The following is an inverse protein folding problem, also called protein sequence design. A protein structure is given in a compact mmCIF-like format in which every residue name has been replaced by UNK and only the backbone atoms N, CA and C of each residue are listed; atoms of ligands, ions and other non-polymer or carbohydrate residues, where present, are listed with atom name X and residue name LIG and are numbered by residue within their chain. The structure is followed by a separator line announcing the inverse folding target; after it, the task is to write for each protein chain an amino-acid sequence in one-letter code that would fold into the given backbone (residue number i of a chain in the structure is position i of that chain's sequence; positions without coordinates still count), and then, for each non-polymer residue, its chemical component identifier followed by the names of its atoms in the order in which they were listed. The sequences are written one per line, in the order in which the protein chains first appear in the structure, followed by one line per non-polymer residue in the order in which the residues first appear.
data_IF_952133188827
#
_entry.id   IF_952133188827
#
_cell.length_a   1.000
_cell.length_b   1.000
_cell.length_c   1.000
_cell.angle_alpha   90.00
_cell.angle_beta   90.00
_cell.angle_gamma   90.00
#
_symmetry.space_group_name_H-M   'P 1'
#
loop_
_entity.id
_entity.type
_entity.pdbx_description
1 polymer ?
#
# COMPACT_ATOMS: atom_id res chain seq x y z
N UNK A 1 -4.63 18.22 -19.85
CA UNK A 1 -5.52 18.32 -18.70
C UNK A 1 -4.85 18.56 -17.25
N UNK A 2 -5.42 19.84 -16.77
CA UNK A 2 -4.91 20.31 -15.40
C UNK A 2 -5.33 19.05 -13.82
N UNK A 3 -4.29 19.22 -13.20
CA UNK A 3 -4.63 18.22 -12.15
C UNK A 3 -6.18 18.86 -11.05
N UNK A 4 -6.05 19.88 -11.28
CA UNK A 4 -7.28 21.11 -10.68
C UNK A 4 -9.10 20.51 -11.25
N UNK A 5 -8.57 20.20 -13.03
CA UNK A 5 -9.89 20.03 -13.94
C UNK A 5 -10.13 18.38 -13.61
N UNK A 6 -8.90 17.80 -13.24
CA UNK A 6 -8.84 16.45 -13.10
C UNK A 6 -9.58 16.06 -11.65
N UNK A 7 -9.17 16.68 -10.44
CA UNK A 7 -9.62 16.79 -9.42
C UNK A 7 -11.47 16.82 -8.75
N UNK A 8 -11.36 18.14 -9.66
CA UNK A 8 -12.75 18.85 -9.28
C UNK A 8 -13.90 18.50 -10.55
N UNK A 9 -13.36 18.05 -10.97
CA UNK A 9 -14.68 17.79 -12.82
C UNK A 9 -14.55 16.42 -13.20
N UNK A 10 -13.64 15.95 -13.22
CA UNK A 10 -13.43 14.31 -13.73
C UNK A 10 -13.75 13.60 -13.05
N UNK A 11 -13.28 13.30 -12.29
CA UNK A 11 -13.53 12.15 -10.89
C UNK A 11 -14.79 12.68 -10.39
N UNK A 12 -15.13 13.60 -9.47
CA UNK A 12 -16.66 13.85 -9.23
C UNK A 12 -17.79 14.03 -9.93
N UNK A 13 -17.60 14.16 -11.29
CA UNK A 13 -19.04 14.03 -12.18
C UNK A 13 -18.99 12.89 -12.57
N UNK A 14 -17.91 11.81 -13.27
CA UNK A 14 -18.02 10.39 -13.30
C UNK A 14 -18.49 9.90 -11.98
N UNK A 15 -17.71 10.19 -10.60
CA UNK A 15 -18.73 9.30 -9.68
C UNK A 15 -20.03 9.34 -9.40
N UNK A 16 -20.42 10.51 -9.45
CA UNK A 16 -21.83 11.01 -9.56
C UNK A 16 -22.66 10.20 -9.99
N UNK A 17 -22.36 10.66 -11.71
CA UNK A 17 -22.86 9.52 -12.76
C UNK A 17 -23.00 8.11 -12.63
N UNK A 18 -21.74 7.60 -11.75
CA UNK A 18 -22.12 6.00 -11.62
C UNK A 18 -22.38 5.49 -10.55
N UNK A 19 -22.67 6.51 -9.51
CA UNK A 19 -23.28 6.29 -8.13
C UNK A 19 -24.97 6.22 -8.40
N UNK A 20 -25.28 7.10 -9.53
CA UNK A 20 -26.85 7.17 -9.88
C UNK A 20 -26.96 5.81 -11.07
N UNK A 21 -26.05 5.48 -12.35
CA UNK A 21 -26.55 4.59 -12.99
C UNK A 21 -26.38 3.10 -12.46
N UNK A 22 -25.54 2.95 -11.11
CA UNK A 22 -25.08 1.72 -10.56
C UNK A 22 -26.28 1.47 -8.93
N UNK A 23 -27.14 2.35 -8.84
CA UNK A 23 -27.41 2.46 -7.46
C UNK A 23 -27.13 2.50 -6.55
N UNK A 24 -25.84 2.93 -6.68
CA UNK A 24 -24.64 2.98 -5.18
C UNK A 24 -24.91 3.95 -3.93
N UNK A 25 -26.03 3.26 -2.94
CA UNK A 25 -26.54 3.42 -1.81
C UNK A 25 -25.88 2.93 -0.51
N UNK A 26 -25.00 3.66 0.48
CA UNK A 26 -24.06 2.71 1.48
C UNK A 26 -24.80 3.33 2.73
N UNK A 27 -26.38 3.77 2.65
CA UNK A 27 -26.89 4.35 3.80
C UNK A 27 -25.94 4.67 5.02
N UNK A 28 -25.96 4.06 5.89
CA UNK A 28 -24.96 4.25 7.56
C UNK A 28 -23.70 3.09 7.21
N UNK A 29 -24.07 2.36 6.39
CA UNK A 29 -22.96 1.15 6.94
C UNK A 29 -21.64 1.45 6.00
N UNK A 30 -20.53 1.86 7.03
CA UNK A 30 -19.05 1.86 6.57
C UNK A 30 -18.74 0.76 5.41
N UNK A 31 -18.65 -0.45 5.59
CA UNK A 31 -18.80 -1.67 5.00
C UNK A 31 -20.10 -2.04 4.54
N UNK A 32 -20.17 -2.46 3.43
CA UNK A 32 -21.35 -2.43 2.33
C UNK A 32 -21.07 -4.26 3.07
N UNK A 33 -21.99 -4.99 3.19
CA UNK A 33 -22.14 -6.39 3.35
C UNK A 33 -23.22 -7.06 2.44
N UNK A 34 -24.05 -6.47 1.40
CA UNK A 34 -24.70 -6.52 0.36
C UNK A 34 -23.75 -7.03 -0.78
N UNK A 35 -23.84 -8.27 -1.10
CA UNK A 35 -22.83 -9.12 -2.21
C UNK A 35 -23.27 -8.31 -3.47
N UNK A 36 -24.64 -8.02 -3.75
CA UNK A 36 -25.39 -7.25 -5.01
C UNK A 36 -24.66 -6.19 -4.66
N UNK A 37 -24.84 -4.96 -3.83
CA UNK A 37 -23.93 -3.82 -4.18
C UNK A 37 -22.36 -3.84 -3.72
N UNK A 38 -22.44 -5.04 -3.71
CA UNK A 38 -20.24 -5.10 -3.43
C UNK A 38 -19.90 -5.07 -5.61
N UNK A 39 -20.72 -5.97 -5.72
CA UNK A 39 -20.61 -6.54 -7.51
C UNK A 39 -20.73 -5.34 -8.22
N UNK A 40 -22.17 -4.42 -7.90
CA UNK A 40 -22.37 -3.12 -8.56
C UNK A 40 -21.11 -2.26 -8.09
N UNK A 41 -20.51 -2.08 -7.10
CA UNK A 41 -19.13 -1.26 -7.15
C UNK A 41 -18.15 -1.14 -8.06
N UNK A 42 -17.92 -3.13 -7.69
CA UNK A 42 -16.83 -3.30 -8.61
C UNK A 42 -17.04 -2.89 -10.32
N UNK A 43 -18.00 -2.81 -10.43
CA UNK A 43 -18.90 -2.81 -12.06
C UNK A 43 -18.42 -1.57 -11.99
N UNK A 44 -18.52 -0.62 -10.89
CA UNK A 44 -18.71 1.33 -11.33
C UNK A 44 -17.57 1.42 -11.13
N UNK A 45 -16.49 1.00 -10.47
CA UNK A 45 -15.21 0.76 -10.40
C UNK A 45 -14.33 1.04 -11.40
N UNK A 46 -14.61 -0.64 -12.17
CA UNK A 46 -14.40 -0.61 -13.73
C UNK A 46 -14.65 -0.03 -14.96
N UNK A 47 -15.77 0.87 -14.80
CA UNK A 47 -16.28 1.59 -15.69
C UNK A 47 -15.35 2.57 -15.67
N UNK A 48 -15.50 3.35 -14.26
CA UNK A 48 -14.97 4.64 -13.86
C UNK A 48 -13.26 4.29 -14.67
N UNK A 49 -12.50 3.38 -14.14
CA UNK A 49 -11.46 3.02 -14.64
C UNK A 49 -11.08 3.29 -16.01
N UNK A 50 -12.22 2.53 -17.25
CA UNK A 50 -11.98 2.60 -18.21
C UNK A 50 -12.04 3.87 -19.03
N UNK A 51 -13.20 4.64 -18.59
CA UNK A 51 -13.92 6.18 -18.87
C UNK A 51 -12.48 7.29 -18.36
N UNK A 52 -11.93 7.36 -17.19
CA UNK A 52 -11.85 8.14 -16.48
C UNK A 52 -10.03 7.90 -17.12
N UNK A 53 -9.48 6.52 -16.72
CA UNK A 53 -8.37 6.64 -16.69
C UNK A 53 -7.94 7.09 -15.68
N UNK A 54 -5.85 7.17 -15.45
CA UNK A 54 -5.46 7.70 -14.39
C UNK A 54 -4.32 8.84 -14.72
N UNK A 55 -4.70 9.54 -14.26
CA UNK A 55 -4.09 11.07 -13.88
C UNK A 55 -2.23 10.56 -13.41
N UNK A 56 -1.22 10.68 -13.79
CA UNK A 56 -0.24 10.85 -14.07
C UNK A 56 0.18 12.54 -13.41
N UNK A 57 0.89 12.12 -12.09
CA UNK A 57 0.74 14.45 -11.50
C UNK A 57 1.94 14.92 -12.33
N UNK A 58 3.04 14.09 -12.45
CA UNK A 58 4.33 14.58 -13.09
C UNK A 58 4.52 14.83 -14.19
N UNK A 59 3.81 13.94 -15.02
CA UNK A 59 3.99 14.24 -16.77
C UNK A 59 2.57 14.94 -17.39
N UNK A 60 1.29 15.43 -15.87
CA UNK A 60 0.15 16.03 -15.81
C UNK A 60 -0.31 15.25 -17.74
N UNK A 61 -0.51 13.95 -17.63
CA UNK A 61 -1.21 13.65 -18.46
C UNK A 61 -1.98 11.89 -17.81
N UNK A 62 -3.12 11.82 -18.94
CA UNK A 62 -3.65 10.65 -18.45
C UNK A 62 -3.50 9.38 -18.76
N UNK A 63 -3.20 8.43 -17.90
CA UNK A 63 -3.31 6.64 -18.76
C UNK A 63 -4.49 6.40 -18.93
N UNK A 64 -4.94 5.82 -20.51
CA UNK A 64 -5.97 5.43 -20.53
C UNK A 64 -5.79 3.41 -20.38
N UNK A 65 -6.46 2.52 -20.06
CA UNK A 65 -6.59 1.28 -20.24
C UNK A 65 -8.05 0.77 -20.50
N UNK A 66 -8.10 0.03 -21.73
CA UNK A 66 -9.57 -0.84 -22.18
C UNK A 66 -10.04 -1.97 -20.82
N UNK A 67 -10.98 -1.81 -20.31
CA UNK A 67 -11.11 -2.98 -20.17
C UNK A 67 -10.94 -4.31 -19.94
N UNK A 68 -10.19 -5.06 -21.35
CA UNK A 68 -9.36 -6.56 -21.19
C UNK A 68 -8.14 -6.32 -20.55
N UNK A 69 -7.53 -4.91 -20.69
CA UNK A 69 -6.00 -4.54 -19.99
C UNK A 69 -6.19 -4.76 -18.83
N UNK A 70 -7.12 -4.03 -18.22
CA UNK A 70 -7.72 -4.35 -17.28
C UNK A 70 -7.46 -5.83 -16.31
N UNK A 71 -8.51 -6.06 -16.85
CA UNK A 71 -9.06 -8.26 -16.55
C UNK A 71 -7.43 -8.87 -16.63
N UNK A 72 -6.59 -8.52 -17.50
CA UNK A 72 -5.54 -9.26 -17.93
C UNK A 72 -4.65 -8.84 -16.49
N UNK A 73 -4.48 -7.74 -16.19
CA UNK A 73 -3.83 -7.44 -15.54
C UNK A 73 -4.14 -8.04 -13.78
N UNK A 74 -5.64 -8.23 -13.39
CA UNK A 74 -5.64 -8.91 -12.15
C UNK A 74 -5.83 -10.25 -12.42
N UNK A 75 -5.94 -10.99 -13.88
CA UNK A 75 -5.84 -12.14 -13.88
C UNK A 75 -4.17 -12.57 -13.44
N UNK A 76 -3.11 -11.46 -13.80
CA UNK A 76 -1.43 -11.89 -13.72
C UNK A 76 -1.49 -11.66 -12.46
N UNK A 77 -2.23 -10.84 -11.77
CA UNK A 77 -1.56 -10.18 -9.95
C UNK A 77 -1.49 -11.97 -9.16
N UNK A 78 -0.74 -12.00 -8.40
CA UNK A 78 -1.17 -13.28 -7.77
C UNK A 78 -1.72 -13.28 -6.50
N UNK A 79 -2.47 -14.60 -6.27
CA UNK A 79 -3.51 -14.95 -5.68
C UNK A 79 -2.35 -14.92 -4.04
N UNK A 80 -1.71 -15.28 -4.06
CA UNK A 80 -0.86 -15.66 -2.43
C UNK A 80 0.75 -15.00 -2.71
N UNK A 81 0.98 -14.66 -2.00
CA UNK A 81 3.13 -14.68 -1.90
C UNK A 81 3.52 -15.19 -0.18
N UNK A 82 4.53 -15.76 -0.77
CA UNK A 82 5.50 -15.68 0.64
C UNK A 82 6.16 -14.54 1.04
N UNK A 83 6.17 -13.97 2.34
CA UNK A 83 6.88 -13.11 2.98
C UNK A 83 7.89 -13.56 3.76
N UNK A 84 9.45 -13.10 3.43
CA UNK A 84 9.77 -13.39 4.53
C UNK A 84 10.89 -15.20 4.16
N UNK A 85 11.86 -15.57 4.52
CA UNK A 85 12.02 -16.68 4.36
C UNK A 85 12.68 -17.69 6.12
N UNK A 86 12.65 -18.94 5.43
CA UNK A 86 12.80 -20.35 6.66
C UNK A 86 11.56 -20.03 7.42
N UNK A 87 12.50 -19.88 8.95
CA UNK A 87 11.26 -19.63 9.90
C UNK A 87 10.65 -18.59 10.14
N UNK A 88 10.99 -17.49 9.43
CA UNK A 88 10.21 -16.19 9.62
C UNK A 88 9.19 -15.70 8.37
N UNK A 89 9.44 -17.21 7.21
CA UNK A 89 8.31 -17.07 6.70
C UNK A 89 7.03 -16.87 6.70
N UNK A 90 6.03 -16.03 5.84
CA UNK A 90 4.79 -15.95 5.71
C UNK A 90 3.60 -16.02 4.74
N UNK A 91 3.18 -16.88 4.81
CA UNK A 91 2.40 -16.96 3.86
C UNK A 91 1.00 -15.69 3.67
N UNK A 92 1.29 -14.38 3.13
CA UNK A 92 0.21 -13.52 2.70
C UNK A 92 -0.89 -14.07 1.51
N UNK A 93 -2.07 -14.41 1.73
CA UNK A 93 -3.14 -14.48 1.02
C UNK A 93 -4.40 -13.57 1.18
N UNK A 94 -5.38 -13.63 0.55
CA UNK A 94 -6.66 -12.94 0.60
C UNK A 94 -7.57 -13.54 1.79
N UNK A 95 -8.27 -13.00 2.60
CA UNK A 95 -9.02 -13.22 4.00
C UNK A 95 -10.64 -13.18 3.31
N UNK A 96 -11.37 -14.11 3.77
CA UNK A 96 -12.81 -13.91 3.46
C UNK A 96 -13.24 -13.07 5.01
N UNK A 97 -14.65 -12.64 5.11
CA UNK A 97 -15.17 -12.57 6.35
C UNK A 97 -15.14 -13.88 7.22
N UNK A 98 -15.23 -13.65 8.48
CA UNK A 98 -14.78 -14.51 9.24
C UNK A 98 -13.70 -15.54 8.89
N UNK A 99 -13.33 -15.21 8.59
CA UNK A 99 -11.76 -16.16 8.32
C UNK A 99 -10.87 -16.72 9.58
N UNK A 100 -10.68 -18.17 10.17
CA UNK A 100 -10.18 -18.37 11.49
C UNK A 100 -8.61 -18.07 10.86
N UNK A 101 -7.85 -17.60 9.53
CA UNK A 101 -6.71 -17.18 9.75
C UNK A 101 -6.61 -15.36 10.20
N UNK A 102 -5.28 -15.19 10.88
CA UNK A 102 -4.97 -14.56 11.40
C UNK A 102 -4.40 -13.45 10.56
N UNK A 103 -4.51 -12.51 9.79
CA UNK A 103 -3.68 -11.31 9.36
C UNK A 103 -2.46 -11.06 9.10
N UNK A 104 -1.88 -11.22 8.57
CA UNK A 104 -0.42 -11.10 8.37
C UNK A 104 -0.63 -9.09 8.86
N UNK A 105 0.57 -9.70 9.98
CA UNK A 105 0.68 -8.22 10.87
C UNK A 105 2.21 -7.01 10.31
N UNK A 106 2.03 -6.08 9.81
CA UNK A 106 3.12 -5.21 9.48
C UNK A 106 3.37 -4.57 10.73
N UNK A 107 4.24 -4.74 11.31
CA UNK A 107 5.11 -3.50 12.13
C UNK A 107 5.93 -2.39 11.49
N UNK A 108 6.19 -1.50 12.30
CA UNK A 108 7.06 -0.02 12.24
C UNK A 108 5.86 0.92 12.04
N UNK A 109 6.99 2.17 12.10
CA UNK A 109 6.93 3.50 12.61
C UNK A 109 6.01 4.02 11.31
N UNK A 110 5.08 3.73 10.65
CA UNK A 110 4.43 3.91 9.10
C UNK A 110 4.29 5.33 9.24
N UNK A 111 5.16 6.13 8.40
CA UNK A 111 5.11 7.69 7.89
C UNK A 111 5.51 9.04 8.99
N UNK A 112 5.80 7.94 10.26
CA UNK A 112 6.70 9.01 11.32
C UNK A 112 8.02 8.84 10.96
N UNK A 113 8.81 9.66 10.77
CA UNK A 113 10.06 10.11 11.16
C UNK A 113 11.02 9.69 12.87
N UNK A 114 11.63 8.68 12.43
CA UNK A 114 12.71 7.84 13.46
C UNK A 114 13.94 8.70 13.42
N UNK A 115 14.77 9.37 14.33
CA UNK A 115 15.79 9.90 14.76
C UNK A 115 16.92 8.97 14.45
N UNK A 116 17.85 9.15 13.84
CA UNK A 116 19.12 8.21 13.13
C UNK A 116 19.62 7.27 14.52
N UNK A 117 19.97 8.08 15.51
CA UNK A 117 20.44 7.28 16.71
C UNK A 117 19.63 6.07 17.22
N UNK A 118 18.26 5.91 17.16
CA UNK A 118 17.52 5.30 17.63
C UNK A 118 16.88 4.69 16.84
N UNK A 119 16.92 4.62 15.24
CA UNK A 119 16.24 3.87 14.34
C UNK A 119 16.50 1.83 14.66
N UNK A 120 17.93 1.58 14.59
CA UNK A 120 17.86 0.51 14.95
C UNK A 120 17.20 0.11 16.07
N UNK A 121 16.80 0.38 17.24
CA UNK A 121 16.39 0.22 18.67
C UNK A 121 14.83 0.58 18.44
N UNK A 122 14.23 1.15 17.71
CA UNK A 122 12.62 1.33 17.87
C UNK A 122 12.55 0.32 16.64
N UNK A 123 12.92 -0.42 15.47
CA UNK A 123 12.87 -1.12 15.04
C UNK A 123 12.81 -2.35 15.15
N UNK A 124 13.83 -2.70 15.77
CA UNK A 124 13.95 -3.67 17.01
C UNK A 124 12.95 -4.50 17.57
N UNK A 125 12.04 -3.17 18.36
CA UNK A 125 11.06 -3.20 19.05
C UNK A 125 10.04 -3.62 18.33
N UNK A 126 9.71 -3.37 17.33
CA UNK A 126 8.30 -4.18 16.09
C UNK A 126 9.05 -5.63 15.95
N UNK A 127 10.01 -5.74 15.55
CA UNK A 127 10.36 -7.19 14.41
C UNK A 127 10.74 -7.97 16.38
N UNK A 128 10.64 -7.89 17.31
CA UNK A 128 10.83 -8.70 18.03
C UNK A 128 9.49 -9.36 18.86
N UNK A 129 8.54 -8.23 18.33
CA UNK A 129 6.65 -8.77 18.81
C UNK A 129 6.56 -9.72 18.26
N UNK A 130 6.16 -11.04 18.93
CA UNK A 130 6.07 -12.34 18.30
C UNK A 130 4.25 -12.06 17.19
N UNK A 131 3.56 -11.40 17.07
CA UNK A 131 2.30 -10.84 16.43
C UNK A 131 2.72 -10.19 15.49
N UNK A 132 3.97 -9.18 14.99
CA UNK A 132 4.25 -9.02 13.66
C UNK A 132 4.93 -9.96 13.12
N UNK A 133 4.93 -10.15 11.75
CA UNK A 133 5.11 -11.05 10.62
C UNK A 133 6.11 -9.94 9.59
N UNK A 134 5.42 -9.03 9.56
CA UNK A 134 6.73 -8.20 8.50
C UNK A 134 7.24 -6.62 9.42
N UNK A 135 8.15 -6.28 8.11
CA UNK A 135 8.83 -4.94 8.86
C UNK A 135 7.97 -3.87 7.40
N UNK A 136 7.67 -3.22 8.10
CA UNK A 136 7.57 -1.25 6.79
C UNK A 136 8.41 -1.09 6.87
N UNK A 137 9.32 0.05 6.20
CA UNK A 137 10.70 0.53 5.83
C UNK A 137 9.80 2.26 7.02
N UNK A 138 10.98 2.25 7.79
CA UNK A 138 10.59 3.30 8.42
C UNK A 138 11.39 4.64 7.40
N UNK A 139 11.50 5.86 7.85
CA UNK A 139 11.81 6.93 7.31
C UNK A 139 12.76 7.56 8.44
N UNK A 140 13.95 7.55 8.20
CA UNK A 140 14.64 8.36 9.09
C UNK A 140 14.98 9.83 8.42
N UNK A 141 14.73 10.58 9.53
CA UNK A 141 14.89 12.14 9.83
C UNK A 141 16.13 12.98 8.94
N UNK A 142 17.33 11.82 9.41
CA UNK A 142 18.29 13.02 9.13
C UNK A 142 19.24 11.30 7.94
N UNK A 143 20.34 12.05 7.63
CA UNK A 143 21.25 11.02 7.07
C UNK A 143 22.57 11.38 7.57
N UNK A 144 23.25 10.44 8.32
CA UNK A 144 24.88 11.68 8.65
C UNK A 144 24.57 13.49 9.32
N UNK A 145 23.53 13.57 9.70
CA UNK A 145 22.95 15.05 10.29
C UNK A 145 22.51 15.83 9.13
N UNK A 146 22.02 15.36 7.80
CA UNK A 146 21.56 15.93 7.18
C UNK A 146 20.21 15.12 6.41
N UNK A 147 18.88 16.18 6.11
CA UNK A 147 17.51 15.80 5.91
C UNK A 147 17.78 14.95 4.73
N UNK A 148 17.32 13.59 5.03
CA UNK A 148 16.48 12.73 3.62
C UNK A 148 15.90 13.68 2.70
N UNK A 149 16.02 14.57 1.66
CA UNK A 149 15.56 15.73 0.55
C UNK A 149 15.32 14.54 -0.62
N UNK A 150 13.73 14.60 -0.78
CA UNK A 150 13.25 13.86 -1.87
C UNK A 150 13.58 14.32 -3.14
N UNK A 151 13.89 13.69 -4.08
CA UNK A 151 14.41 14.06 -5.70
C UNK A 151 15.87 14.15 -5.35
N UNK A 152 16.47 13.84 -4.29
CA UNK A 152 18.35 14.24 -4.55
C UNK A 152 18.81 12.58 -4.10
N UNK A 153 19.94 12.26 -4.67
CA UNK A 153 20.96 11.60 -4.21
C UNK A 153 21.21 11.59 -2.81
N UNK A 154 20.90 12.05 -1.70
CA UNK A 154 20.26 12.09 -0.34
C UNK A 154 19.13 10.89 -0.26
N UNK A 155 18.42 10.89 -0.94
CA UNK A 155 16.82 10.04 -0.84
C UNK A 155 17.44 8.65 -0.64
N UNK A 156 18.28 8.61 -1.70
CA UNK A 156 18.77 6.90 -2.38
C UNK A 156 19.81 6.95 -1.25
N UNK A 157 20.84 7.42 -0.61
CA UNK A 157 21.33 7.24 0.45
C UNK A 157 20.83 7.19 2.01
N UNK A 158 20.02 7.75 1.99
CA UNK A 158 18.45 7.33 3.13
C UNK A 158 18.19 6.18 2.72
N UNK A 159 17.54 5.46 1.85
CA UNK A 159 16.88 4.06 1.53
C UNK A 159 17.89 3.41 1.73
N UNK A 160 19.26 3.21 1.41
CA UNK A 160 20.12 2.37 1.47
C UNK A 160 20.68 2.30 3.02
N UNK A 161 20.65 3.43 3.95
CA UNK A 161 21.42 3.09 5.00
C UNK A 161 19.91 2.68 6.11
N UNK A 162 18.30 3.28 5.67
CA UNK A 162 17.10 2.25 6.39
C UNK A 162 17.40 1.60 6.33
N UNK A 163 17.81 0.80 5.08
CA UNK A 163 17.42 -0.61 4.42
C UNK A 163 18.70 -1.69 5.63
N UNK A 164 20.21 -0.91 5.72
CA UNK A 164 21.05 -1.52 6.16
C UNK A 164 20.49 -1.54 8.14
N UNK A 165 19.90 -0.93 8.64
CA UNK A 165 19.56 -0.46 9.98
C UNK A 165 18.60 -1.50 10.41
N UNK A 166 17.16 -1.80 9.24
CA UNK A 166 16.63 -2.54 9.53
C UNK A 166 16.72 -4.09 9.52
N UNK A 167 17.97 -4.42 8.48
CA UNK A 167 18.58 -5.57 8.46
C UNK A 167 19.17 -6.01 9.82
N UNK A 168 20.31 -5.18 10.80
CA UNK A 168 20.60 -4.99 11.68
C UNK A 168 19.47 -5.50 12.72
N UNK A 169 18.54 -4.22 13.01
CA UNK A 169 17.65 -4.62 13.96
C UNK A 169 16.39 -6.13 13.86
N UNK A 170 16.61 -6.90 12.18
CA UNK A 170 15.96 -7.78 12.20
C UNK A 170 17.14 -8.78 13.32
N UNK A 171 18.29 -8.81 13.01
CA UNK A 171 19.08 -9.72 13.73
C UNK A 171 19.23 -9.77 14.97
N UNK A 172 19.04 -8.39 15.47
CA UNK A 172 19.01 -7.91 17.03
C UNK A 172 17.96 -8.96 17.61
N UNK A 173 16.58 -8.90 16.65
CA UNK A 173 15.65 -9.33 17.07
C UNK A 173 15.58 -10.90 17.27
N UNK A 174 16.78 -11.44 16.32
CA UNK A 174 16.70 -12.96 16.31
C UNK A 174 15.74 -13.27 15.36
N UNK A 175 15.39 -12.41 14.72
CA UNK A 175 14.16 -12.90 12.77
C UNK A 175 14.88 -12.22 11.75
N UNK A 176 16.46 -12.68 11.06
CA UNK A 176 17.25 -12.37 10.31
C UNK A 176 16.37 -12.81 8.64
N UNK A 177 15.67 -13.84 8.77
CA UNK A 177 14.99 -13.76 7.52
C UNK A 177 13.16 -12.88 7.60
N UNK A 178 12.84 -12.39 8.29
CA UNK A 178 11.29 -11.35 8.77
C UNK A 178 11.86 -10.65 6.76
N UNK A 179 10.62 -10.64 6.57
CA UNK A 179 10.27 -9.38 5.45
C UNK A 179 10.41 -8.07 5.70
N UNK A 180 10.54 -7.49 5.06
CA UNK A 180 10.55 -5.90 4.90
C UNK A 180 9.72 -5.36 3.56
#
# INVERSE_FOLDING_TARGET
MSESDWDYKVIPMNAAELKNKYKLDFGNNIVPEDKDMANRLFQAGMEMLVTTGFYNCDMKRVAKFTEEEIWEGIKKTPTSLVLGEYRDAVKFEPRHGNSPKKPVIQGGPTGAPVSEDVFVQVMQSYAQEAIVDTLVNGVMSTIEGRPATTNTPWEIKATMAELRALKEARVRANRPYMAI
#
